data_IF_944246205948
#
_entry.id   IF_944246205948
#
_cell.length_a   1.000
_cell.length_b   1.000
_cell.length_c   1.000
_cell.angle_alpha   90.00
_cell.angle_beta   90.00
_cell.angle_gamma   90.00
#
_symmetry.space_group_name_H-M   'P 1'
#
loop_
_entity.id
_entity.type
_entity.pdbx_description
1 polymer ?
#
# COMPACT_ATOMS: atom_id res chain seq x y z
N UNK A 1 -4.05 12.97 -22.28
CA UNK A 1 -3.93 11.44 -22.59
C UNK A 1 -5.36 10.96 -22.64
N UNK A 2 -5.29 9.85 -23.69
CA UNK A 2 -6.58 9.56 -23.73
C UNK A 2 -6.41 8.10 -22.29
N UNK A 3 -7.80 8.69 -21.81
CA UNK A 3 -8.55 7.87 -21.01
C UNK A 3 -9.17 6.76 -21.72
N UNK A 4 -8.46 5.55 -21.48
CA UNK A 4 -8.91 3.98 -22.21
C UNK A 4 -10.21 4.23 -22.75
N UNK A 5 -9.93 3.91 -24.75
CA UNK A 5 -11.28 4.36 -25.28
C UNK A 5 -12.05 2.53 -25.34
N UNK A 6 -12.15 1.98 -23.98
CA UNK A 6 -12.59 0.85 -24.20
C UNK A 6 -13.64 0.74 -23.39
N UNK A 7 -14.96 0.28 -23.77
CA UNK A 7 -16.46 0.05 -23.34
C UNK A 7 -16.71 -0.75 -22.71
N UNK A 8 -17.04 -0.52 -21.31
CA UNK A 8 -17.62 -1.76 -20.18
C UNK A 8 -17.64 -3.32 -20.59
N UNK A 9 -16.84 -4.36 -19.82
CA UNK A 9 -17.51 -5.33 -20.20
C UNK A 9 -15.94 -5.78 -21.12
N UNK A 10 -15.26 -5.10 -22.24
CA UNK A 10 -14.40 -5.44 -23.20
C UNK A 10 -13.64 -6.72 -22.89
N UNK A 11 -12.98 -6.97 -21.45
CA UNK A 11 -12.10 -7.53 -21.31
C UNK A 11 -12.51 -8.78 -20.81
N UNK A 12 -13.91 -9.01 -20.76
CA UNK A 12 -14.90 -9.93 -20.57
C UNK A 12 -15.07 -10.84 -21.18
N UNK A 13 -15.37 -10.18 -22.38
CA UNK A 13 -15.26 -10.73 -23.76
C UNK A 13 -14.30 -11.06 -25.06
N UNK A 14 -12.96 -10.45 -24.03
CA UNK A 14 -11.55 -10.97 -25.07
C UNK A 14 -11.45 -11.88 -23.90
N UNK A 15 -11.21 -12.45 -22.81
CA UNK A 15 -10.95 -13.44 -21.89
C UNK A 15 -11.74 -14.52 -22.45
N UNK A 16 -10.57 -15.83 -22.04
CA UNK A 16 -11.43 -17.24 -21.68
C UNK A 16 -12.25 -16.88 -20.56
N UNK A 17 -13.53 -17.89 -21.07
CA UNK A 17 -14.46 -18.14 -19.80
C UNK A 17 -14.38 -18.90 -18.58
N UNK A 18 -13.38 -19.50 -18.62
CA UNK A 18 -12.75 -20.58 -17.39
C UNK A 18 -11.19 -20.64 -17.63
N UNK A 19 -10.29 -20.64 -16.53
CA UNK A 19 -9.21 -21.05 -16.38
C UNK A 19 -8.72 -21.61 -17.39
N UNK A 20 -7.30 -21.69 -17.70
CA UNK A 20 -6.55 -22.97 -17.97
C UNK A 20 -6.30 -24.13 -17.49
N UNK A 21 -6.50 -25.53 -18.24
CA UNK A 21 -6.37 -26.51 -17.08
C UNK A 21 -5.34 -26.81 -17.07
N UNK A 22 -3.77 -26.32 -17.75
CA UNK A 22 -2.61 -27.08 -18.12
C UNK A 22 -2.19 -25.66 -17.93
N UNK A 23 -0.61 -25.55 -17.11
CA UNK A 23 0.15 -24.53 -17.40
C UNK A 23 0.13 -23.92 -18.73
N UNK A 24 0.35 -22.65 -18.81
CA UNK A 24 0.79 -21.79 -19.88
C UNK A 24 2.43 -21.09 -19.85
N UNK A 25 2.66 -20.88 -20.75
CA UNK A 25 4.18 -20.53 -21.29
C UNK A 25 4.06 -19.31 -20.87
N UNK A 26 5.19 -18.55 -19.99
CA UNK A 26 4.87 -16.94 -19.40
C UNK A 26 5.26 -16.27 -20.90
N UNK A 27 5.69 -16.69 -21.97
CA UNK A 27 6.00 -15.49 -22.95
C UNK A 27 4.33 -15.67 -23.84
N UNK A 28 3.17 -16.67 -23.46
CA UNK A 28 1.83 -16.09 -23.68
C UNK A 28 1.38 -15.45 -23.12
N UNK A 29 1.65 -15.31 -21.81
CA UNK A 29 1.29 -14.86 -20.47
C UNK A 29 1.66 -12.89 -21.02
N UNK A 30 2.76 -12.76 -21.20
CA UNK A 30 3.39 -11.82 -21.53
C UNK A 30 2.70 -11.37 -22.69
N UNK A 31 2.17 -11.86 -23.80
CA UNK A 31 1.69 -11.66 -24.90
C UNK A 31 0.22 -11.21 -24.83
N UNK A 32 -0.38 -11.73 -23.97
CA UNK A 32 -1.84 -11.36 -23.45
C UNK A 32 -1.72 -10.11 -22.73
N UNK A 33 -1.01 -9.76 -21.84
CA UNK A 33 -0.58 -8.82 -21.14
C UNK A 33 -0.38 -7.25 -22.54
N UNK A 34 -0.16 -7.73 -23.20
CA UNK A 34 0.47 -6.28 -24.47
C UNK A 34 -0.80 -6.27 -25.18
N UNK A 35 -1.79 -7.87 -25.62
CA UNK A 35 -2.46 -7.15 -26.68
C UNK A 35 -3.93 -7.51 -25.96
N UNK A 36 -4.24 -7.61 -24.45
CA UNK A 36 -5.27 -7.33 -24.48
C UNK A 36 -5.74 -6.51 -23.21
N UNK A 37 -4.50 -6.28 -22.28
CA UNK A 37 -4.20 -5.79 -20.92
C UNK A 37 -4.09 -4.11 -21.18
N UNK A 38 -2.75 -4.03 -21.59
CA UNK A 38 -2.41 -2.54 -21.99
C UNK A 38 -3.29 -1.60 -22.91
N UNK A 39 -3.72 -1.77 -23.70
CA UNK A 39 -4.64 -1.31 -24.11
C UNK A 39 -5.92 -0.49 -23.65
N UNK A 40 -6.18 -0.92 -22.45
CA UNK A 40 -7.42 -0.78 -21.92
C UNK A 40 -6.85 -0.09 -20.39
N UNK A 41 -5.63 0.43 -20.30
CA UNK A 41 -4.86 0.81 -19.20
C UNK A 41 -5.30 2.39 -19.32
N UNK A 42 -5.30 2.87 -17.92
CA UNK A 42 -5.50 4.19 -17.75
C UNK A 42 -3.92 4.73 -17.48
N UNK A 43 -2.53 4.76 -18.07
CA UNK A 43 -1.42 5.45 -18.22
C UNK A 43 -0.90 6.61 -16.90
N UNK A 44 -1.47 6.09 -16.11
CA UNK A 44 -1.03 7.61 -14.41
C UNK A 44 0.35 7.45 -14.38
N UNK A 45 1.56 7.26 -15.00
CA UNK A 45 2.38 8.07 -15.45
C UNK A 45 3.28 8.36 -15.81
N UNK A 46 2.08 8.50 -17.46
CA UNK A 46 2.07 9.41 -18.31
C UNK A 46 2.71 11.04 -18.21
N UNK A 47 3.37 11.94 -18.34
CA UNK A 47 3.13 13.12 -18.05
C UNK A 47 2.38 14.31 -18.19
N UNK A 48 1.19 13.97 -19.42
CA UNK A 48 -0.38 14.36 -19.64
C UNK A 48 -1.37 14.01 -18.89
N UNK A 49 -0.77 13.09 -18.06
CA UNK A 49 -2.06 13.03 -17.11
C UNK A 49 -2.51 13.46 -16.19
N UNK A 50 -3.45 14.60 -15.57
CA UNK A 50 -3.19 15.68 -14.42
C UNK A 50 -4.49 15.30 -13.80
N UNK A 51 -5.34 13.77 -13.86
CA UNK A 51 -6.83 13.98 -12.78
C UNK A 51 -6.06 13.26 -11.67
N UNK A 52 -7.03 13.44 -10.54
CA UNK A 52 -6.83 13.29 -9.04
C UNK A 52 -5.74 13.82 -8.54
N UNK A 53 -4.88 13.09 -7.81
CA UNK A 53 -3.60 12.68 -7.10
C UNK A 53 -2.47 12.47 -7.75
N UNK A 54 -1.23 12.88 -7.95
CA UNK A 54 0.00 12.43 -8.40
C UNK A 54 0.11 11.00 -7.27
N UNK A 55 0.32 9.82 -8.68
CA UNK A 55 0.75 8.64 -7.88
C UNK A 55 1.61 8.39 -8.34
N UNK A 56 3.40 8.89 -8.68
CA UNK A 56 4.42 8.61 -8.91
C UNK A 56 4.74 7.19 -8.34
N UNK A 57 5.23 6.47 -9.69
CA UNK A 57 6.36 5.57 -8.73
C UNK A 57 7.55 5.41 -9.42
N UNK A 58 8.76 6.26 -8.18
CA UNK A 58 10.43 5.67 -8.93
C UNK A 58 10.75 4.87 -8.86
N UNK A 59 11.78 4.81 -9.51
CA UNK A 59 12.97 3.46 -9.64
C UNK A 59 13.23 2.42 -8.52
N UNK A 60 13.39 3.54 -6.94
CA UNK A 60 13.79 2.51 -6.30
C UNK A 60 12.74 1.72 -5.21
N UNK A 61 11.43 2.53 -5.71
CA UNK A 61 10.28 1.94 -5.13
C UNK A 61 9.84 0.44 -5.76
N UNK A 62 10.09 0.48 -7.03
CA UNK A 62 10.00 -0.61 -7.72
C UNK A 62 11.06 -1.82 -7.77
N UNK A 63 11.98 -1.45 -7.08
CA UNK A 63 12.96 -2.55 -6.82
C UNK A 63 12.90 -2.89 -5.27
N UNK A 64 12.18 -2.25 -4.07
CA UNK A 64 11.60 -2.49 -3.12
C UNK A 64 10.21 -3.53 -3.43
N UNK A 65 9.88 -3.14 -4.13
CA UNK A 65 8.41 -3.92 -4.42
C UNK A 65 8.82 -5.17 -4.63
N UNK A 66 9.69 -5.46 -5.75
CA UNK A 66 10.52 -6.55 -6.22
C UNK A 66 10.94 -7.30 -4.58
N UNK A 67 11.91 -6.93 -4.11
CA UNK A 67 12.51 -7.30 -3.24
C UNK A 67 12.10 -7.81 -2.03
N UNK A 68 10.57 -7.21 -1.80
CA UNK A 68 9.97 -7.68 -0.78
C UNK A 68 8.95 -8.89 -1.05
N UNK A 69 8.22 -8.70 -2.52
CA UNK A 69 7.47 -9.54 -3.00
C UNK A 69 8.29 -10.95 -3.11
N UNK A 70 9.76 -11.15 -3.72
CA UNK A 70 10.60 -12.09 -3.57
C UNK A 70 10.70 -12.59 -2.15
N UNK A 71 11.08 -12.18 -1.42
CA UNK A 71 11.29 -12.66 0.53
C UNK A 71 10.35 -13.17 1.17
N UNK A 72 8.78 -12.54 0.29
CA UNK A 72 7.49 -12.67 1.03
C UNK A 72 7.28 -12.78 2.40
N UNK A 73 7.99 -11.64 3.14
CA UNK A 73 7.95 -11.84 4.67
C UNK A 73 6.48 -11.47 5.05
N UNK A 74 6.37 -12.24 6.54
CA UNK A 74 4.92 -12.02 7.00
C UNK A 74 5.68 -11.11 8.57
N UNK A 75 4.75 -9.98 8.64
CA UNK A 75 5.47 -9.07 9.96
C UNK A 75 3.73 -8.59 10.35
N UNK A 76 3.37 -9.58 11.59
CA UNK A 76 2.05 -9.60 12.67
C UNK A 76 2.63 -9.29 13.62
N UNK A 77 3.91 -9.81 13.93
CA UNK A 77 4.14 -9.33 15.39
C UNK A 77 5.57 -9.11 15.11
N UNK A 78 6.20 -8.81 16.28
CA UNK A 78 7.88 -8.42 16.84
C UNK A 78 8.17 -9.99 16.39
N UNK A 79 8.32 -10.59 16.88
CA UNK A 79 9.17 -11.86 16.58
C UNK A 79 8.81 -12.58 15.00
N UNK A 80 7.83 -12.30 14.64
CA UNK A 80 7.85 -12.73 13.24
C UNK A 80 8.77 -12.55 12.43
N UNK A 81 9.46 -10.77 12.65
CA UNK A 81 10.22 -10.26 11.71
C UNK A 81 10.80 -9.07 12.62
N UNK A 82 11.57 -9.29 13.55
CA UNK A 82 12.16 -8.29 14.95
C UNK A 82 12.78 -6.89 13.42
N UNK A 83 13.79 -7.48 12.70
CA UNK A 83 14.39 -6.38 12.02
C UNK A 83 13.25 -5.39 10.97
N UNK A 84 12.49 -6.35 10.14
CA UNK A 84 11.64 -5.30 9.47
C UNK A 84 10.41 -4.44 10.31
N UNK A 85 10.31 -5.52 11.60
CA UNK A 85 9.73 -3.90 12.96
C UNK A 85 10.29 -3.09 13.19
N UNK A 86 11.01 -3.28 13.44
CA UNK A 86 12.28 -2.48 13.79
C UNK A 86 12.30 -0.93 12.73
N UNK A 87 12.58 -1.43 11.32
CA UNK A 87 13.15 -0.72 10.16
C UNK A 87 12.00 0.72 10.14
N UNK A 88 10.78 -0.35 10.69
CA UNK A 88 9.73 0.61 10.11
C UNK A 88 9.40 1.03 11.24
N UNK A 89 10.04 1.46 12.50
CA UNK A 89 9.49 2.33 13.58
C UNK A 89 10.97 3.36 13.23
N UNK A 90 11.47 2.63 12.25
CA UNK A 90 13.09 3.86 12.39
C UNK A 90 12.90 4.95 11.10
N UNK A 91 11.91 4.41 10.39
CA UNK A 91 11.52 5.04 8.78
C UNK A 91 10.31 5.75 9.56
N UNK A 92 9.57 5.48 9.93
CA UNK A 92 8.53 6.18 10.57
C UNK A 92 8.82 7.32 11.39
N UNK A 93 9.81 7.43 12.28
CA UNK A 93 10.73 8.19 13.03
C UNK A 93 11.22 9.13 12.00
N UNK A 94 12.27 8.98 11.04
CA UNK A 94 12.48 9.72 10.32
C UNK A 94 11.61 10.71 9.03
N UNK A 95 10.48 9.74 8.93
CA UNK A 95 9.62 10.35 8.32
C UNK A 95 9.17 11.70 9.01
N UNK A 96 8.71 11.24 10.40
CA UNK A 96 8.50 12.24 11.35
C UNK A 96 8.65 13.48 11.56
N UNK A 97 10.31 13.10 11.92
CA UNK A 97 10.77 14.60 11.89
C UNK A 97 11.30 15.17 10.59
N UNK A 98 11.75 14.43 9.43
CA UNK A 98 11.54 15.11 8.17
C UNK A 98 9.85 16.55 7.68
N UNK A 99 8.74 15.97 8.48
CA UNK A 99 7.94 16.85 8.66
C UNK A 99 7.66 17.89 9.94
N UNK A 100 8.35 17.91 10.89
CA UNK A 100 9.06 18.58 11.87
C UNK A 100 7.56 18.22 12.68
N UNK A 101 7.19 16.82 13.02
CA UNK A 101 6.56 16.26 14.15
C UNK A 101 7.38 16.86 15.49
N UNK A 102 6.49 17.25 16.66
CA UNK A 102 6.91 17.18 17.88
C UNK A 102 7.24 16.14 18.24
N UNK A 103 8.62 15.49 19.39
CA UNK A 103 9.16 14.39 19.70
C UNK A 103 7.84 13.63 20.19
N UNK A 104 7.04 13.92 20.91
CA UNK A 104 5.50 13.22 21.50
C UNK A 104 4.82 12.56 20.79
N UNK A 105 5.05 12.51 19.22
CA UNK A 105 4.85 11.61 18.37
C UNK A 105 5.40 10.60 17.93
N UNK A 106 6.97 10.53 18.13
CA UNK A 106 7.92 9.85 17.41
C UNK A 106 7.91 8.40 18.90
N UNK A 107 8.75 7.49 18.05
CA UNK A 107 9.06 6.62 19.19
C UNK A 107 10.01 7.27 20.03
N UNK A 108 10.58 6.22 20.78
CA UNK A 108 11.15 6.61 22.03
C UNK A 108 12.22 5.07 21.77
N UNK A 109 13.35 5.50 22.75
CA UNK A 109 14.16 4.00 22.24
C UNK A 109 14.04 2.94 22.71
N UNK A 110 12.76 2.40 23.49
CA UNK A 110 12.21 1.28 23.41
C UNK A 110 10.63 1.99 22.92
N UNK A 111 10.37 1.52 21.27
CA UNK A 111 8.92 1.73 21.06
C UNK A 111 8.28 0.88 21.66
N UNK A 112 8.05 -0.17 22.16
CA UNK A 112 6.81 -0.81 22.75
C UNK A 112 6.83 -0.12 24.01
N UNK A 113 7.52 1.19 24.64
CA UNK A 113 7.09 1.82 26.23
C UNK A 113 7.03 3.15 25.62
N UNK A 114 6.87 3.44 24.26
CA UNK A 114 6.73 4.63 23.87
C UNK A 114 5.21 5.41 24.12
N UNK A 115 5.24 6.43 24.45
CA UNK A 115 3.81 7.33 24.72
C UNK A 115 3.41 7.67 22.94
N UNK A 116 4.56 7.74 22.03
CA UNK A 116 3.97 8.30 20.32
C UNK A 116 4.89 7.31 19.88
N UNK A 117 4.21 6.95 18.27
CA UNK A 117 4.44 6.75 17.46
C UNK A 117 4.08 6.46 16.14
N UNK A 118 3.80 5.49 15.60
CA UNK A 118 3.23 5.77 14.18
C UNK A 118 3.58 4.33 13.48
N UNK A 119 2.52 4.02 12.43
CA UNK A 119 2.43 2.64 11.31
C UNK A 119 2.31 3.26 9.81
N UNK A 120 2.67 2.55 9.03
CA UNK A 120 2.72 2.78 7.86
C UNK A 120 1.31 1.69 7.47
N UNK A 121 0.34 2.84 7.06
CA UNK A 121 -1.01 1.61 6.69
C UNK A 121 -1.43 1.46 5.34
N UNK A 122 -2.18 0.93 4.51
CA UNK A 122 -2.23 1.08 3.53
C UNK A 122 -3.11 2.31 3.09
N UNK A 123 -3.90 3.15 3.40
CA UNK A 123 -4.20 3.90 3.36
C UNK A 123 -4.82 4.75 3.74
N UNK A 124 -4.92 6.51 3.52
CA UNK A 124 -5.03 7.34 4.37
C UNK A 124 -6.82 6.90 5.34
N UNK A 125 -7.39 6.28 4.51
CA UNK A 125 -8.60 5.50 5.04
C UNK A 125 -8.82 4.84 6.12
N UNK A 126 -7.54 4.13 6.44
CA UNK A 126 -7.53 3.26 7.33
C UNK A 126 -7.03 3.43 8.58
N UNK A 127 -6.19 4.40 8.48
CA UNK A 127 -5.75 5.67 9.30
C UNK A 127 -7.16 6.18 10.04
N UNK A 128 -7.74 7.21 9.32
CA UNK A 128 -8.78 7.75 10.34
C UNK A 128 -10.09 6.88 10.76
N UNK A 129 -9.78 5.39 9.96
CA UNK A 129 -11.06 4.68 10.35
C UNK A 129 -9.93 4.42 12.35
N UNK A 130 -9.19 4.01 12.00
CA UNK A 130 -8.81 3.10 13.08
C UNK A 130 -8.53 4.62 14.00
N UNK A 131 -8.26 5.92 14.45
CA UNK A 131 -8.73 6.79 14.79
C UNK A 131 -9.42 7.55 15.39
N UNK A 132 -10.36 7.31 14.41
CA UNK A 132 -12.10 7.50 15.14
C UNK A 132 -12.81 6.11 15.91
N UNK A 133 -12.07 4.76 15.92
CA UNK A 133 -12.33 3.83 16.71
C UNK A 133 -11.92 4.03 17.94
N UNK A 134 -10.58 4.12 18.44
CA UNK A 134 -10.12 4.68 19.34
C UNK A 134 -10.49 5.43 20.03
N UNK A 135 -10.63 6.47 19.38
CA UNK A 135 -11.92 8.12 19.96
C UNK A 135 -13.17 7.42 20.52
N UNK A 136 -13.68 6.82 19.26
CA UNK A 136 -15.15 6.49 20.11
C UNK A 136 -15.02 5.36 21.31
N UNK A 137 -14.17 4.25 20.98
CA UNK A 137 -13.90 3.97 22.60
C UNK A 137 -13.73 4.11 23.84
N UNK A 138 -12.29 5.43 23.91
CA UNK A 138 -11.96 5.93 24.41
C UNK A 138 -13.36 6.77 25.28
N UNK A 139 -13.93 7.35 24.22
CA UNK A 139 -15.04 8.30 24.98
C UNK A 139 -16.38 7.29 25.87
N UNK A 140 -16.82 6.19 25.29
CA UNK A 140 -17.49 5.14 25.63
C UNK A 140 -16.51 4.64 26.88
N UNK A 141 -15.60 4.56 27.47
CA UNK A 141 -15.16 4.32 28.57
C UNK A 141 -15.05 5.50 29.82
N UNK A 142 -14.91 6.61 29.47
CA UNK A 142 -15.51 7.80 30.07
C UNK A 142 -16.68 8.23 29.99
N UNK A 143 -17.67 7.77 29.88
CA UNK A 143 -19.26 7.87 30.05
C UNK A 143 -19.60 6.23 31.10
N UNK A 144 -19.11 5.40 30.59
CA UNK A 144 -19.83 4.07 31.31
C UNK A 144 -19.15 3.67 32.52
N UNK A 145 -17.87 4.50 32.90
CA UNK A 145 -16.92 4.22 34.29
C UNK A 145 -17.30 5.67 35.43
N UNK A 146 -18.22 6.35 34.81
CA UNK A 146 -18.88 7.55 35.75
C UNK A 146 -20.19 7.15 36.32
#
# INVERSE_FOLDING_TARGET
VRISDSSPGFLYRTMSRFPPENPESFLLICNDLKKKILPGMTHWQHPRFYAYYPAGRPYPEMLAELLTSAMAFNIFSWESCPALNELENTVVNWIGRAFGLPESFLFQEVPQLSSGGGSIVGSASDAIFCSVLVSRNWKINQVWVS
#
